data_IF_536729864984
#
_entry.id   IF_536729864984
#
_cell.length_a   1.000
_cell.length_b   1.000
_cell.length_c   1.000
_cell.angle_alpha   90.00
_cell.angle_beta   90.00
_cell.angle_gamma   90.00
#
_symmetry.space_group_name_H-M   'P 1'
#
loop_
_entity.id
_entity.type
_entity.pdbx_description
1 polymer ?
#
# COMPACT_ATOMS: atom_id res chain seq x y z
N UNK A 1 18.52 10.35 -32.76
CA UNK A 1 19.21 9.56 -31.11
C UNK A 1 17.91 10.24 -30.31
N UNK A 2 16.48 9.11 -30.77
CA UNK A 2 15.25 9.70 -30.05
C UNK A 2 15.01 9.20 -28.76
N UNK A 3 15.11 10.46 -27.40
CA UNK A 3 14.86 10.21 -26.16
C UNK A 3 13.96 9.69 -25.80
N UNK A 4 14.07 7.94 -25.83
CA UNK A 4 13.33 7.63 -25.04
C UNK A 4 12.73 8.25 -23.66
N UNK A 5 11.57 9.15 -23.95
CA UNK A 5 10.88 9.35 -23.23
C UNK A 5 10.04 8.20 -22.14
N UNK A 6 10.87 7.46 -21.61
CA UNK A 6 10.41 6.34 -20.54
C UNK A 6 9.51 7.13 -19.66
N UNK A 7 7.84 6.60 -20.10
CA UNK A 7 6.82 6.66 -18.91
C UNK A 7 6.99 6.48 -17.68
N UNK A 8 8.17 7.56 -16.76
CA UNK A 8 8.34 7.11 -15.70
C UNK A 8 7.02 7.38 -14.76
N UNK A 9 6.13 6.64 -14.55
CA UNK A 9 4.79 6.43 -13.07
C UNK A 9 5.84 5.37 -12.34
N UNK A 10 6.42 6.00 -11.50
CA UNK A 10 6.48 5.62 -10.04
C UNK A 10 5.75 5.12 -9.40
N UNK A 11 5.75 3.86 -8.94
CA UNK A 11 4.81 3.18 -8.23
C UNK A 11 4.25 3.85 -6.87
N UNK A 12 4.66 4.89 -6.75
CA UNK A 12 4.54 6.28 -5.68
C UNK A 12 2.97 6.72 -6.25
N UNK A 13 2.62 6.66 -7.52
CA UNK A 13 1.31 7.09 -8.14
C UNK A 13 0.19 6.57 -7.43
N UNK A 14 0.44 5.46 -6.89
CA UNK A 14 -0.76 4.53 -5.96
C UNK A 14 -1.11 5.03 -4.51
N UNK A 15 -0.10 5.75 -4.27
CA UNK A 15 -0.46 7.04 -2.88
C UNK A 15 -1.65 7.81 -3.27
N UNK A 16 -1.79 8.33 -4.12
CA UNK A 16 -2.77 9.04 -4.84
C UNK A 16 -4.25 8.57 -4.68
N UNK A 17 -4.28 6.76 -5.10
CA UNK A 17 -5.43 6.35 -4.78
C UNK A 17 -6.02 5.91 -3.33
N UNK A 18 -4.62 5.35 -2.83
CA UNK A 18 -4.62 5.64 -1.13
C UNK A 18 -4.98 6.41 -0.42
N UNK A 19 -5.17 7.71 -0.61
CA UNK A 19 -5.24 8.91 0.25
C UNK A 19 -6.67 9.29 -0.48
N UNK A 20 -6.92 8.80 -1.35
CA UNK A 20 -8.57 9.74 -1.71
C UNK A 20 -9.70 8.58 -1.56
N UNK A 21 -9.34 7.05 -1.44
CA UNK A 21 -10.26 5.97 -1.23
C UNK A 21 -9.97 5.97 0.85
N UNK A 22 -8.96 6.18 0.88
CA UNK A 22 -9.30 6.44 2.85
C UNK A 22 -10.07 7.28 3.36
N UNK A 23 -10.38 8.36 2.27
CA UNK A 23 -11.17 9.52 2.27
C UNK A 23 -12.27 9.95 2.47
N UNK A 24 -12.55 8.58 1.34
CA UNK A 24 -13.89 8.11 0.74
C UNK A 24 -14.74 7.12 1.92
N UNK A 25 -13.55 6.44 2.56
CA UNK A 25 -14.02 5.48 3.66
C UNK A 25 -14.16 6.09 5.01
N UNK A 26 -13.18 7.11 5.12
CA UNK A 26 -13.58 8.05 6.58
C UNK A 26 -14.96 8.66 6.40
N UNK A 27 -15.69 9.61 5.23
CA UNK A 27 -16.53 9.69 5.11
C UNK A 27 -17.56 9.35 5.21
N UNK A 28 -17.56 8.09 4.23
CA UNK A 28 -18.62 6.68 4.72
C UNK A 28 -18.97 6.22 6.14
N UNK A 29 -17.68 6.11 6.86
CA UNK A 29 -17.69 5.95 8.14
C UNK A 29 -18.67 7.36 8.64
N UNK A 30 -18.07 8.56 9.34
CA UNK A 30 -18.71 9.88 9.36
C UNK A 30 -19.85 9.81 8.93
N UNK A 31 -20.94 9.70 8.04
CA UNK A 31 -21.87 9.55 7.42
C UNK A 31 -22.92 8.56 8.03
N UNK A 32 -22.37 7.37 8.80
CA UNK A 32 -23.21 6.65 9.57
C UNK A 32 -23.29 7.15 11.10
N UNK A 33 -21.92 7.87 11.40
CA UNK A 33 -22.49 8.45 12.75
C UNK A 33 -22.89 9.93 12.81
N UNK A 34 -22.83 10.83 12.11
CA UNK A 34 -23.24 11.90 11.98
C UNK A 34 -24.03 11.73 10.41
N UNK A 35 -25.78 11.89 10.66
CA UNK A 35 -26.52 11.57 9.71
C UNK A 35 -26.92 12.34 8.32
N UNK A 36 -25.03 12.84 8.08
CA UNK A 36 -24.73 13.70 6.66
C UNK A 36 -24.55 12.65 5.54
N UNK A 37 -24.84 13.20 4.44
CA UNK A 37 -24.81 13.64 2.98
C UNK A 37 -23.84 11.77 2.65
N UNK A 38 -23.79 11.26 2.36
CA UNK A 38 -23.29 9.74 1.61
C UNK A 38 -22.50 9.74 0.55
N UNK A 39 -23.13 10.37 -0.34
CA UNK A 39 -22.99 10.96 -1.25
C UNK A 39 -21.44 11.32 -1.56
N UNK A 40 -20.66 12.07 -0.89
CA UNK A 40 -19.65 12.74 -1.17
C UNK A 40 -18.26 11.67 -0.71
N UNK A 41 -19.17 10.99 0.11
CA UNK A 41 -17.82 9.40 0.01
C UNK A 41 -18.08 8.52 -0.90
N UNK A 42 -19.18 8.47 -1.45
CA UNK A 42 -19.44 7.75 -2.82
C UNK A 42 -18.29 7.84 -3.98
N UNK A 43 -18.89 9.49 -3.54
CA UNK A 43 -18.20 10.24 -5.06
C UNK A 43 -16.54 10.07 -5.11
N UNK A 44 -15.57 9.84 -3.46
CA UNK A 44 -14.52 9.64 -3.55
C UNK A 44 -13.94 8.62 -3.50
N UNK A 45 -14.54 7.27 -3.15
CA UNK A 45 -14.49 6.28 -3.85
C UNK A 45 -14.50 5.63 -5.06
N UNK A 46 -15.62 6.21 -6.02
CA UNK A 46 -15.24 6.04 -7.10
C UNK A 46 -14.22 6.68 -7.89
N UNK A 47 -13.97 7.96 -7.80
CA UNK A 47 -12.81 8.71 -8.46
C UNK A 47 -12.02 8.04 -8.00
N UNK A 48 -11.59 7.53 -6.85
CA UNK A 48 -10.25 6.52 -6.48
C UNK A 48 -10.47 5.28 -7.38
N UNK A 49 -11.40 4.97 -7.52
CA UNK A 49 -11.64 3.68 -8.60
C UNK A 49 -10.78 3.79 -9.78
N UNK A 50 -11.69 4.86 -10.33
CA UNK A 50 -11.28 5.34 -11.88
C UNK A 50 -9.67 5.63 -11.67
N UNK A 51 -8.99 6.22 -10.78
CA UNK A 51 -7.70 6.89 -10.98
C UNK A 51 -7.17 5.66 -10.71
N UNK A 52 -7.36 4.19 -9.95
CA UNK A 52 -6.73 3.04 -9.73
C UNK A 52 -6.71 2.38 -11.26
N UNK A 53 -7.78 2.70 -12.33
CA UNK A 53 -8.42 1.49 -13.26
C UNK A 53 -7.15 2.17 -14.15
N UNK A 54 -6.90 3.71 -13.99
CA UNK A 54 -5.72 4.13 -15.06
C UNK A 54 -4.43 4.09 -14.80
N UNK A 55 -4.51 4.09 -13.28
CA UNK A 55 -2.41 3.71 -13.02
C UNK A 55 -2.50 2.30 -13.53
N UNK A 56 -3.28 1.30 -13.04
CA UNK A 56 -3.15 -0.14 -13.10
C UNK A 56 -2.88 -0.49 -14.56
N UNK A 57 -4.16 0.05 -15.10
CA UNK A 57 -3.62 -0.22 -16.88
C UNK A 57 -2.18 0.41 -17.60
N UNK A 58 -1.93 1.84 -16.75
CA UNK A 58 -0.57 2.43 -17.06
C UNK A 58 0.45 1.06 -16.80
N UNK A 59 0.44 0.57 -15.94
CA UNK A 59 1.19 -0.08 -14.81
C UNK A 59 1.34 -1.44 -15.68
N UNK A 60 0.29 -2.33 -16.22
CA UNK A 60 0.29 -3.39 -16.86
C UNK A 60 0.92 -2.76 -18.11
N UNK A 61 0.54 -1.98 -18.76
CA UNK A 61 1.20 -1.51 -20.40
C UNK A 61 2.38 -1.54 -19.96
N UNK A 62 3.08 -0.91 -19.12
CA UNK A 62 4.72 -0.74 -18.50
C UNK A 62 5.51 -2.33 -18.09
N UNK A 63 4.63 -2.97 -17.68
CA UNK A 63 5.61 -4.29 -17.44
C UNK A 63 5.07 -5.03 -18.45
N UNK A 64 4.38 -5.25 -19.56
CA UNK A 64 4.32 -5.96 -20.92
C UNK A 64 5.69 -5.26 -21.14
N UNK A 65 5.65 -4.06 -21.51
CA UNK A 65 6.74 -3.19 -22.70
C UNK A 65 8.40 -3.05 -22.17
N UNK A 66 8.15 -2.53 -21.11
CA UNK A 66 9.76 -2.49 -20.47
C UNK A 66 9.43 -3.29 -18.91
N UNK A 67 9.70 -4.52 -18.98
CA UNK A 67 9.85 -5.63 -17.90
C UNK A 67 10.90 -5.39 -16.86
N UNK A 68 12.30 -4.60 -17.71
CA UNK A 68 13.42 -4.89 -17.37
C UNK A 68 13.35 -3.81 -15.88
N UNK A 69 12.41 -2.16 -16.33
CA UNK A 69 12.74 -1.25 -15.75
C UNK A 69 11.91 -1.24 -14.79
N UNK A 70 10.66 -2.32 -14.56
CA UNK A 70 10.04 -2.63 -13.37
C UNK A 70 10.91 -3.91 -12.24
N UNK A 71 11.33 -4.56 -13.44
CA UNK A 71 12.59 -5.50 -11.94
C UNK A 71 13.60 -4.44 -11.57
N UNK A 72 14.13 -3.13 -11.82
CA UNK A 72 15.25 -2.65 -11.40
C UNK A 72 14.46 -1.65 -10.70
N UNK A 73 13.15 -1.49 -10.37
CA UNK A 73 12.44 -0.71 -9.19
C UNK A 73 11.95 -1.59 -8.23
N UNK A 74 11.76 -3.09 -8.59
CA UNK A 74 11.08 -4.08 -7.81
C UNK A 74 12.93 -4.31 -6.81
N UNK A 75 13.65 -4.22 -7.36
CA UNK A 75 15.01 -4.66 -6.93
C UNK A 75 15.89 -3.29 -5.98
N UNK A 76 15.20 -2.45 -6.35
CA UNK A 76 15.64 -0.88 -5.86
C UNK A 76 15.29 -0.82 -4.01
N UNK A 77 16.40 -0.67 -3.04
CA UNK A 77 15.84 -1.07 -2.10
C UNK A 77 14.70 -0.45 -0.99
N UNK A 78 14.36 1.01 -2.21
CA UNK A 78 13.69 2.31 -1.50
C UNK A 78 12.16 1.92 -2.68
N UNK A 79 12.22 2.12 -3.55
CA UNK A 79 11.08 1.77 -4.15
C UNK A 79 10.32 0.82 -4.65
N UNK A 80 10.69 -0.54 -4.31
CA UNK A 80 10.45 -1.97 -3.87
C UNK A 80 9.43 -1.93 -2.65
N UNK A 81 9.47 -0.75 -1.58
CA UNK A 81 8.15 -0.46 -1.31
C UNK A 81 7.15 0.06 -1.40
N UNK A 82 7.16 0.76 -2.51
CA UNK A 82 6.22 1.41 -3.02
C UNK A 82 5.20 0.55 -4.07
N UNK A 83 6.24 -0.72 -4.71
CA UNK A 83 5.58 -1.45 -5.56
C UNK A 83 4.56 -2.46 -4.53
N UNK A 84 4.60 -2.39 -3.65
CA UNK A 84 3.60 -2.59 -2.29
C UNK A 84 2.45 -2.06 -2.62
N UNK A 85 2.45 -0.81 -2.69
CA UNK A 85 0.91 -0.13 -2.80
C UNK A 85 -0.10 -0.56 -4.11
N UNK A 86 0.67 -1.38 -5.00
CA UNK A 86 -0.37 -1.94 -5.70
C UNK A 86 -1.13 -3.05 -5.22
N UNK A 87 -0.69 -3.81 -4.62
CA UNK A 87 -1.63 -4.75 -4.39
C UNK A 87 -2.66 -4.40 -2.97
N UNK A 88 -1.92 -3.31 -2.38
CA UNK A 88 -3.19 -2.51 -1.06
C UNK A 88 -3.96 -1.68 -1.40
N UNK A 89 -3.76 -0.85 -2.94
CA UNK A 89 -4.86 -0.06 -3.64
C UNK A 89 -5.80 -0.90 -4.13
N UNK A 90 -5.44 -1.95 -4.91
CA UNK A 90 -6.40 -3.07 -5.04
C UNK A 90 -7.35 -4.05 -4.37
N UNK A 91 -6.71 -3.98 -2.95
CA UNK A 91 -7.64 -4.63 -1.91
C UNK A 91 -8.50 -3.37 -1.10
N UNK A 92 -8.19 -1.91 -1.21
CA UNK A 92 -8.95 -0.63 -0.91
C UNK A 92 -10.47 -1.00 -1.99
N UNK A 93 -9.54 -1.19 -3.30
CA UNK A 93 -10.55 -0.44 -4.25
C UNK A 93 -11.59 -2.13 -4.45
N UNK A 94 -11.33 -3.55 -3.71
CA UNK A 94 -12.46 -4.65 -3.59
C UNK A 94 -13.38 -3.89 -2.38
N UNK A 95 -12.68 -3.59 -1.09
CA UNK A 95 -13.72 -2.49 -0.59
C UNK A 95 -14.63 -2.06 -0.89
N UNK A 96 -14.06 -1.14 -1.89
CA UNK A 96 -15.16 -0.16 -2.44
C UNK A 96 -16.29 -0.86 -3.49
N UNK A 97 -16.11 -1.89 -4.37
CA UNK A 97 -17.17 -2.78 -4.98
C UNK A 97 -17.88 -3.92 -3.74
N UNK A 98 -17.75 -3.89 -2.31
CA UNK A 98 -18.38 -5.09 -1.54
C UNK A 98 -19.69 -4.64 -1.78
N UNK A 99 -20.53 -3.18 -1.56
CA UNK A 99 -21.94 -3.02 -1.60
C UNK A 99 -22.13 -2.73 -3.12
N UNK A 100 -22.04 -3.00 -4.28
CA UNK A 100 -22.30 -2.98 -5.95
C UNK A 100 -22.15 -4.59 -6.06
N UNK A 101 -21.08 -4.92 -6.27
CA UNK A 101 -20.59 -7.01 -6.57
C UNK A 101 -19.55 -7.52 -5.56
N UNK A 102 -20.18 -8.45 -4.99
CA UNK A 102 -19.27 -9.05 -3.96
C UNK A 102 -18.22 -10.19 -4.56
N UNK A 103 -19.41 -10.69 -5.68
CA UNK A 103 -17.97 -11.62 -6.65
C UNK A 103 -16.65 -11.36 -6.52
N UNK A 104 -16.93 -10.09 -6.99
CA UNK A 104 -15.46 -9.26 -8.18
C UNK A 104 -14.43 -8.78 -6.62
N UNK A 105 -15.41 -8.38 -5.51
CA UNK A 105 -14.69 -8.08 -4.49
C UNK A 105 -14.14 -8.96 -4.02
N UNK A 106 -14.54 -9.90 -3.72
CA UNK A 106 -13.27 -11.49 -3.63
C UNK A 106 -12.55 -11.44 -4.62
N UNK A 107 -12.42 -11.60 -5.30
CA UNK A 107 -11.19 -12.16 -6.70
C UNK A 107 -10.16 -10.68 -6.30
N UNK A 108 -10.61 -9.80 -6.30
CA UNK A 108 -10.21 -8.47 -6.16
C UNK A 108 -9.11 -8.90 -5.32
N UNK A 109 -9.87 -8.71 -3.53
CA UNK A 109 -9.03 -9.07 -2.27
C UNK A 109 -8.38 -10.36 -2.32
N UNK A 110 -8.49 -11.26 -2.91
CA UNK A 110 -8.07 -13.11 -2.96
C UNK A 110 -6.76 -12.43 -3.83
N UNK A 111 -6.45 -11.62 -5.03
CA UNK A 111 -5.87 -11.57 -6.10
C UNK A 111 -5.03 -10.27 -5.33
N UNK A 112 -5.26 -9.40 -4.23
CA UNK A 112 -4.35 -8.77 -3.93
C UNK A 112 -3.55 -9.20 -2.74
N UNK A 113 -4.59 -10.06 -1.91
CA UNK A 113 -4.03 -10.54 -0.59
C UNK A 113 -2.82 -11.83 -0.85
N UNK A 114 -3.16 -12.96 -2.10
CA UNK A 114 -2.11 -13.31 -2.45
C UNK A 114 -0.61 -12.49 -2.76
N UNK A 115 -0.66 -11.80 -3.98
CA UNK A 115 -0.01 -10.61 -4.23
C UNK A 115 0.69 -9.60 -2.80
N UNK A 116 0.19 -9.63 -1.97
CA UNK A 116 0.68 -8.81 -0.49
C UNK A 116 1.46 -10.01 0.44
N UNK A 117 1.27 -10.72 0.24
CA UNK A 117 1.79 -11.90 1.01
C UNK A 117 2.89 -12.41 -0.01
N UNK A 118 3.11 -12.88 -1.14
CA UNK A 118 4.46 -12.98 -1.81
C UNK A 118 5.22 -12.25 -2.00
N UNK A 119 4.89 -11.26 -1.86
CA UNK A 119 5.56 -10.22 -1.95
C UNK A 119 6.50 -9.79 -0.68
N UNK A 120 5.83 -9.77 0.29
CA UNK A 120 6.47 -9.66 1.86
C UNK A 120 7.20 -10.36 2.42
N UNK A 121 7.14 -11.99 1.94
CA UNK A 121 7.56 -13.51 1.95
C UNK A 121 8.78 -12.78 1.34
N UNK A 122 9.22 -13.04 0.09
CA UNK A 122 10.02 -12.74 -1.03
C UNK A 122 10.78 -10.82 -0.34
N UNK A 123 10.82 -10.05 0.14
CA UNK A 123 11.18 -8.90 0.76
C UNK A 123 11.77 -9.18 2.09
N UNK A 124 10.98 -10.17 3.07
CA UNK A 124 11.61 -10.59 4.73
C UNK A 124 12.94 -11.50 3.85
N UNK A 125 12.47 -12.48 2.84
CA UNK A 125 13.78 -13.10 2.41
C UNK A 125 14.66 -12.41 1.80
N UNK A 126 14.91 -11.46 1.81
CA UNK A 126 16.00 -10.20 1.34
C UNK A 126 16.47 -9.71 2.02
N UNK A 127 15.90 -9.59 3.13
CA UNK A 127 16.34 -8.77 4.34
C UNK A 127 17.27 -10.08 4.81
N UNK A 128 16.88 -11.14 5.46
CA UNK A 128 17.63 -11.88 5.82
C UNK A 128 18.66 -12.62 5.73
N UNK A 129 18.79 -12.10 4.15
CA UNK A 129 20.43 -12.43 3.64
C UNK A 129 21.45 -11.38 3.64
N UNK A 130 21.28 -10.70 4.64
CA UNK A 130 22.22 -9.36 5.40
C UNK A 130 23.16 -8.85 4.11
N UNK A 131 22.52 -8.70 3.14
CA UNK A 131 22.87 -7.79 2.16
C UNK A 131 21.85 -6.13 1.90
N UNK A 132 21.31 -6.31 2.60
CA UNK A 132 20.81 -4.89 3.26
C UNK A 132 21.09 -3.50 3.57
N UNK A 133 21.70 -2.44 3.00
CA UNK A 133 22.42 -1.98 3.59
C UNK A 133 21.78 -0.61 4.86
N UNK A 134 22.47 -0.52 5.93
CA UNK A 134 21.46 0.39 6.98
C UNK A 134 20.99 1.44 6.32
N UNK A 135 21.95 2.28 5.26
CA UNK A 135 21.04 3.06 4.78
C UNK A 135 19.83 3.04 3.57
N UNK A 136 19.42 1.85 3.64
CA UNK A 136 18.11 1.73 3.20
C UNK A 136 16.97 1.50 3.87
N UNK A 137 17.33 1.71 5.10
CA UNK A 137 16.73 1.07 5.75
C UNK A 137 15.33 2.57 6.56
N UNK A 138 14.26 3.08 5.46
CA UNK A 138 13.92 3.78 5.12
C UNK A 138 12.15 3.55 5.52
N UNK A 139 11.16 4.52 6.12
CA UNK A 139 9.66 3.99 6.67
C UNK A 139 8.70 3.52 5.27
N UNK A 140 9.41 3.83 4.25
CA UNK A 140 9.08 2.41 3.10
C UNK A 140 8.56 1.19 3.44
N UNK A 141 10.01 0.65 4.64
CA UNK A 141 9.62 -0.48 4.77
C UNK A 141 8.59 -1.41 5.72
N UNK A 142 7.38 -0.40 6.29
CA UNK A 142 6.41 -0.28 6.88
C UNK A 142 5.64 -0.79 5.33
N UNK A 143 5.38 -0.20 4.54
CA UNK A 143 4.27 -0.41 3.86
C UNK A 143 4.20 -1.62 3.47
N UNK A 144 4.72 -2.75 3.17
CA UNK A 144 4.78 -3.88 2.64
C UNK A 144 4.33 -4.55 3.76
N UNK A 145 4.67 -4.83 5.09
CA UNK A 145 4.43 -5.95 6.07
C UNK A 145 3.21 -5.02 6.78
N UNK A 146 3.39 -3.79 7.32
CA UNK A 146 2.39 -3.21 8.24
C UNK A 146 1.21 -2.52 7.38
N UNK A 147 1.27 -1.47 6.76
CA UNK A 147 0.43 -1.38 6.25
C UNK A 147 -0.51 -2.35 5.38
N UNK A 148 -0.04 -3.06 4.47
CA UNK A 148 -0.98 -4.02 3.74
C UNK A 148 -1.44 -5.15 4.67
N UNK A 149 -0.91 -5.31 5.31
CA UNK A 149 -1.47 -6.19 6.34
C UNK A 149 -2.33 -5.79 7.36
N UNK A 150 -2.64 -4.30 7.32
CA UNK A 150 -3.69 -3.50 8.01
C UNK A 150 -4.78 -3.55 6.99
N UNK A 151 -4.75 -3.00 5.59
CA UNK A 151 -5.40 -2.86 4.56
C UNK A 151 -6.09 -4.45 4.33
N UNK A 152 -5.33 -5.37 4.75
CA UNK A 152 -6.03 -7.42 3.97
C UNK A 152 -6.89 -7.31 5.63
N UNK A 153 -6.45 -6.83 6.81
CA UNK A 153 -7.62 -6.94 7.85
C UNK A 153 -8.71 -6.09 7.70
N UNK A 154 -8.84 -4.90 7.25
CA UNK A 154 -9.83 -3.94 7.23
C UNK A 154 -10.72 -4.51 6.32
N UNK A 155 -10.24 -5.14 4.66
CA UNK A 155 -10.65 -5.83 3.46
C UNK A 155 -11.00 -6.97 3.81
N UNK A 156 -10.99 -7.88 5.06
CA UNK A 156 -11.28 -8.94 6.16
C UNK A 156 -12.37 -8.49 6.81
N UNK A 157 -13.10 -7.62 7.09
CA UNK A 157 -13.73 -7.04 7.77
C UNK A 157 -14.50 -6.55 7.09
N UNK A 158 -14.48 -6.32 5.78
CA UNK A 158 -15.54 -5.48 4.95
C UNK A 158 -16.19 -6.87 4.15
N UNK A 159 -15.41 -7.79 4.05
CA UNK A 159 -16.10 -8.86 3.43
C UNK A 159 -16.93 -10.27 4.31
N UNK A 160 -16.33 -9.84 5.49
CA UNK A 160 -16.86 -10.73 6.35
C UNK A 160 -16.10 -11.83 6.89
N UNK A 161 -14.80 -11.66 6.93
CA UNK A 161 -13.79 -13.07 7.33
C UNK A 161 -13.00 -12.75 8.35
N UNK A 162 -14.03 -12.36 9.68
CA UNK A 162 -13.01 -11.63 10.85
C UNK A 162 -12.15 -12.08 11.41
N UNK A 163 -11.99 -13.73 11.82
CA UNK A 163 -11.06 -14.69 11.85
C UNK A 163 -10.16 -14.33 11.32
N UNK A 164 -9.87 -14.31 9.57
CA UNK A 164 -8.57 -13.94 9.26
C UNK A 164 -7.91 -12.74 9.10
N UNK A 165 -9.07 -11.71 9.34
CA UNK A 165 -8.70 -10.04 9.41
C UNK A 165 -7.84 -10.01 10.59
N UNK A 166 -8.34 -10.85 11.85
CA UNK A 166 -7.39 -10.61 13.12
C UNK A 166 -6.17 -11.25 12.91
N UNK A 167 -6.20 -12.33 12.39
CA UNK A 167 -4.70 -13.02 11.90
C UNK A 167 -3.80 -11.84 11.24
N UNK A 168 -4.34 -10.61 10.38
CA UNK A 168 -4.08 -10.21 9.48
C UNK A 168 -3.52 -8.32 10.53
N UNK A 169 -4.38 -8.26 10.91
CA UNK A 169 -4.08 -7.63 12.47
C UNK A 169 -3.25 -7.63 13.50
N UNK A 170 -2.76 -8.66 13.70
CA UNK A 170 -2.02 -9.09 14.49
C UNK A 170 -0.81 -9.19 13.81
N UNK A 171 -0.46 -9.82 12.64
CA UNK A 171 0.83 -9.82 11.78
C UNK A 171 1.00 -8.00 11.55
N UNK A 172 0.41 -7.29 11.29
CA UNK A 172 0.77 -5.74 10.84
C UNK A 172 1.04 -5.00 12.37
N UNK A 173 0.76 -5.92 13.61
CA UNK A 173 0.86 -5.09 14.75
C UNK A 173 2.24 -5.47 15.27
N UNK A 174 2.25 -6.66 14.96
CA UNK A 174 4.10 -7.61 15.72
C UNK A 174 4.79 -6.75 14.11
N UNK A 175 4.72 -6.72 13.59
CA UNK A 175 5.84 -6.27 12.34
C UNK A 175 5.64 -4.32 12.59
N UNK A 176 4.85 -4.07 12.99
CA UNK A 176 5.26 -2.18 13.32
C UNK A 176 5.85 -2.15 14.55
N UNK A 177 5.61 -2.91 15.91
CA UNK A 177 6.56 -3.25 17.27
C UNK A 177 7.81 -3.62 16.60
N UNK A 178 7.85 -4.51 15.90
CA UNK A 178 9.20 -5.14 15.82
C UNK A 178 10.46 -4.23 14.85
N UNK A 179 9.48 -3.38 13.71
CA UNK A 179 10.16 -2.50 12.79
C UNK A 179 10.46 -1.22 13.51
N UNK A 180 9.52 -0.36 14.24
CA UNK A 180 9.49 1.09 14.85
C UNK A 180 10.88 1.26 15.74
N UNK A 181 11.76 0.39 16.69
CA UNK A 181 13.00 0.99 17.59
C UNK A 181 14.18 0.66 16.07
N UNK A 182 13.83 0.01 15.39
CA UNK A 182 15.39 0.13 14.28
C UNK A 182 14.86 1.47 13.83
N UNK A 183 14.06 1.57 12.76
CA UNK A 183 13.20 2.74 12.29
C UNK A 183 13.87 3.98 13.23
N UNK A 184 13.48 4.21 14.22
CA UNK A 184 13.44 5.18 15.08
C UNK A 184 14.86 5.30 15.51
N UNK A 185 16.01 4.27 15.71
CA UNK A 185 17.13 4.30 16.21
C UNK A 185 18.35 4.77 14.47
N UNK A 186 17.69 4.50 13.76
CA UNK A 186 18.42 5.12 12.30
C UNK A 186 17.61 6.28 12.17
N UNK A 187 16.96 7.13 12.63
CA UNK A 187 16.30 8.22 12.16
C UNK A 187 17.14 9.48 13.85
N UNK A 188 17.47 8.80 14.40
CA UNK A 188 17.83 9.64 15.42
C UNK A 188 19.55 9.72 15.45
N UNK A 189 20.16 8.31 14.77
CA UNK A 189 21.91 8.00 14.91
C UNK A 189 22.49 8.03 13.28
N UNK A 190 21.60 8.54 12.16
CA UNK A 190 22.28 7.99 10.95
C UNK A 190 21.79 9.55 9.82
N UNK A 191 22.00 10.37 10.48
CA UNK A 191 21.96 11.86 9.83
C UNK A 191 20.64 11.89 9.34
N UNK A 192 20.48 13.08 8.53
CA UNK A 192 18.62 13.32 7.84
C UNK A 192 18.78 12.58 6.52
N UNK A 193 17.54 12.46 6.37
CA UNK A 193 17.15 11.11 5.29
C UNK A 193 17.27 12.75 3.78
N UNK A 194 17.74 12.01 2.53
CA UNK A 194 17.74 12.58 1.53
C UNK A 194 16.79 13.30 1.40
N UNK A 195 16.88 14.28 0.74
CA UNK A 195 15.59 15.18 -0.06
C UNK A 195 14.16 14.65 -0.53
N UNK A 196 14.59 13.93 -1.06
CA UNK A 196 13.71 12.97 -1.79
C UNK A 196 13.01 11.97 -1.22
N UNK A 197 13.70 11.98 -0.19
CA UNK A 197 12.87 10.94 0.97
C UNK A 197 12.07 11.22 1.94
N UNK A 198 12.21 12.65 2.51
CA UNK A 198 11.60 13.48 3.16
C UNK A 198 9.66 13.23 2.82
N UNK A 199 9.19 12.96 2.07
CA UNK A 199 7.90 12.28 1.56
C UNK A 199 7.76 11.36 2.56
N UNK A 200 8.83 10.03 2.67
CA UNK A 200 8.64 9.11 3.49
C UNK A 200 7.91 9.29 4.78
N UNK A 201 8.59 10.29 5.70
CA UNK A 201 7.91 10.70 6.65
C UNK A 201 6.73 10.52 7.12
N UNK A 202 5.43 10.97 5.69
CA UNK A 202 4.23 11.09 6.18
C UNK A 202 3.97 9.77 6.48
N UNK A 203 4.51 8.60 5.77
CA UNK A 203 4.41 7.20 5.86
C UNK A 203 4.04 7.05 7.52
N UNK A 204 5.49 7.51 8.34
CA UNK A 204 5.57 7.42 9.74
C UNK A 204 4.43 7.82 10.61
N UNK A 205 3.49 8.73 10.14
CA UNK A 205 2.18 8.58 10.49
C UNK A 205 1.22 7.89 10.57
N UNK A 206 1.20 6.99 9.24
CA UNK A 206 0.21 5.84 8.72
C UNK A 206 0.36 4.60 9.99
N UNK A 207 1.20 4.10 10.74
CA UNK A 207 1.13 3.16 11.54
C UNK A 207 -0.06 3.38 12.83
N UNK A 208 0.31 4.33 13.07
CA UNK A 208 -0.47 4.88 14.70
C UNK A 208 -1.90 5.61 13.87
N UNK A 209 -2.19 5.53 12.67
CA UNK A 209 -3.45 6.19 12.04
C UNK A 209 -4.07 4.58 12.04
N UNK A 210 -3.21 3.84 11.13
CA UNK A 210 -3.82 2.68 10.53
C UNK A 210 -4.17 1.94 11.36
N UNK A 211 -3.70 1.41 12.75
CA UNK A 211 -3.99 0.36 14.01
C UNK A 211 -5.39 1.56 15.20
N UNK A 212 -5.68 2.31 14.66
CA UNK A 212 -6.93 3.03 15.12
C UNK A 212 -7.72 2.66 14.48
#
# INVERSE_FOLDING_TARGET
>A
MQSDKVLNLPAGYFGIVLGTIGMGFAWRYASQVWQVSHWLGDGLVILAMIIWGLLTSAFIARLIRFPHSVLAEVRHPVLSSFVSLFPATTMLVAIGFVPWFRPLAVCLFSFGVVVQLAYAAWQTAGLWRGSHPEEATTPGLYLPTVANNFISAMACGALGYTDAGLVFLGAGVFSWLSLEPVILQRLRSSGELPTALRTSLGIQLAPALGGL
#
